data_IF_186887937923
#
_entry.id   IF_186887937923
#
_cell.length_a   1.000
_cell.length_b   1.000
_cell.length_c   1.000
_cell.angle_alpha   90.00
_cell.angle_beta   90.00
_cell.angle_gamma   90.00
#
_symmetry.space_group_name_H-M   'P 1'
#
loop_
_entity.id
_entity.type
_entity.pdbx_description
1 polymer ?
#
# COMPACT_ATOMS: atom_id res chain seq x y z
N UNK A 1 15.04 15.59 11.74
CA UNK A 1 15.69 15.66 12.95
C UNK A 1 14.68 15.93 14.10
N UNK A 2 14.14 17.22 14.26
CA UNK A 2 13.31 17.33 15.18
C UNK A 2 12.29 16.64 15.53
N UNK A 3 11.76 15.98 14.67
CA UNK A 3 10.49 15.16 15.09
C UNK A 3 11.25 13.78 15.42
N UNK A 4 12.26 13.35 15.00
CA UNK A 4 12.84 12.32 15.27
C UNK A 4 13.49 12.49 17.01
N UNK A 5 13.80 13.37 16.96
CA UNK A 5 14.49 14.04 18.90
C UNK A 5 13.89 14.42 19.33
N UNK A 6 12.48 13.94 19.09
CA UNK A 6 11.13 14.30 20.19
C UNK A 6 11.00 16.14 20.53
N UNK A 7 11.71 17.27 19.58
CA UNK A 7 11.38 18.19 20.09
C UNK A 7 10.29 19.22 19.64
N UNK A 8 9.83 18.67 18.79
CA UNK A 8 8.34 18.92 17.96
C UNK A 8 7.50 17.73 17.88
N UNK A 9 6.50 17.44 17.77
CA UNK A 9 5.29 16.60 17.29
C UNK A 9 5.27 16.71 15.69
N UNK A 10 5.17 15.33 15.52
CA UNK A 10 4.36 15.36 13.97
C UNK A 10 3.51 15.86 13.45
N UNK A 11 2.60 16.33 14.51
CA UNK A 11 1.43 17.83 14.06
C UNK A 11 2.12 18.96 13.85
N UNK A 12 2.79 19.46 14.43
CA UNK A 12 3.39 20.71 14.46
C UNK A 12 4.30 21.00 13.67
N UNK A 13 5.27 20.12 13.06
CA UNK A 13 5.93 19.71 11.84
C UNK A 13 4.92 19.90 10.38
N UNK A 14 3.83 18.61 10.23
CA UNK A 14 3.36 19.12 9.56
C UNK A 14 2.30 20.66 8.85
N UNK A 15 1.76 20.92 10.21
CA UNK A 15 1.31 22.51 10.37
C UNK A 15 2.18 23.89 9.21
N UNK A 16 3.36 23.39 9.90
CA UNK A 16 4.32 24.31 9.20
C UNK A 16 4.49 24.04 7.66
N UNK A 17 4.42 23.32 7.46
CA UNK A 17 4.61 23.25 5.71
C UNK A 17 3.79 23.82 5.18
N UNK A 18 4.14 24.62 3.48
CA UNK A 18 3.35 25.20 2.79
C UNK A 18 2.08 24.39 2.09
N UNK A 19 1.34 24.93 1.26
CA UNK A 19 0.32 23.66 0.36
C UNK A 19 1.05 23.00 -0.43
N UNK A 20 2.55 23.63 -1.57
CA UNK A 20 2.93 22.55 -2.77
C UNK A 20 3.69 22.20 -1.39
N UNK A 21 3.92 22.20 -0.56
CA UNK A 21 5.14 20.97 0.50
C UNK A 21 3.79 19.77 0.28
N UNK A 22 3.07 20.06 1.25
CA UNK A 22 1.71 19.07 1.39
C UNK A 22 1.92 18.24 0.26
N UNK A 23 1.36 18.56 -1.12
CA UNK A 23 1.10 18.24 -2.27
C UNK A 23 2.30 17.29 -2.69
N UNK A 24 3.17 17.61 -2.26
CA UNK A 24 4.61 16.93 -3.24
C UNK A 24 4.67 16.06 -2.44
N UNK A 25 4.32 15.60 -1.15
CA UNK A 25 4.49 14.31 -0.25
C UNK A 25 3.04 13.57 -0.70
N UNK A 26 2.26 14.22 -1.51
CA UNK A 26 1.01 13.60 -1.73
C UNK A 26 1.33 12.40 -2.84
N UNK A 27 1.94 12.73 -3.76
CA UNK A 27 2.69 11.94 -5.19
C UNK A 27 3.87 10.89 -4.53
N UNK A 28 3.81 9.92 -5.46
CA UNK A 28 5.24 9.10 -5.32
C UNK A 28 6.05 9.94 -5.92
N UNK A 29 7.44 9.28 -5.69
CA UNK A 29 8.81 10.17 -6.01
C UNK A 29 9.60 9.61 -6.94
N UNK A 30 10.55 10.13 -7.69
CA UNK A 30 11.12 9.46 -9.01
C UNK A 30 11.91 8.38 -7.99
N UNK A 31 12.31 7.61 -8.52
CA UNK A 31 13.46 6.00 -8.57
C UNK A 31 14.42 6.77 -8.23
N UNK A 32 15.44 7.23 -7.01
CA UNK A 32 16.94 7.01 -6.38
C UNK A 32 17.21 5.87 -6.21
N UNK A 33 17.04 4.89 -6.78
CA UNK A 33 18.02 3.80 -6.31
C UNK A 33 18.11 2.31 -6.76
N UNK A 34 17.83 1.34 -6.03
CA UNK A 34 17.96 -0.11 -7.45
C UNK A 34 16.82 -0.64 -7.58
N UNK A 35 15.82 -0.03 -6.62
CA UNK A 35 14.22 -0.53 -7.17
C UNK A 35 13.60 -0.61 -8.59
N UNK A 36 12.55 -1.46 -8.28
CA UNK A 36 11.95 -1.42 -10.19
C UNK A 36 10.80 -0.35 -10.43
N UNK A 37 10.49 0.56 -9.39
CA UNK A 37 9.75 1.30 -8.96
C UNK A 37 9.86 2.80 -8.37
N UNK A 38 8.81 2.94 -8.17
CA UNK A 38 8.77 4.58 -7.45
C UNK A 38 9.12 4.87 -5.93
N UNK A 39 9.35 5.96 -5.02
CA UNK A 39 10.01 6.37 -4.52
C UNK A 39 8.72 6.73 -3.30
N UNK A 40 8.98 7.75 -2.33
CA UNK A 40 8.07 8.15 -0.83
C UNK A 40 8.77 9.32 -0.27
N UNK A 41 8.10 10.25 -0.08
CA UNK A 41 8.84 11.36 0.91
C UNK A 41 9.61 12.54 -0.73
N UNK A 42 10.82 12.31 -0.26
CA UNK A 42 11.91 12.74 -0.73
C UNK A 42 11.76 14.73 -0.60
N UNK A 43 12.08 14.91 0.75
CA UNK A 43 11.97 16.62 1.12
C UNK A 43 13.48 16.77 1.32
N UNK A 44 14.80 16.97 1.26
CA UNK A 44 16.03 16.61 1.56
C UNK A 44 15.95 18.13 2.55
N UNK A 45 15.54 19.12 2.48
CA UNK A 45 15.52 20.48 2.59
C UNK A 45 15.08 20.22 4.31
N UNK A 46 14.57 19.10 4.84
CA UNK A 46 13.84 18.96 5.89
C UNK A 46 14.03 17.43 6.39
N UNK A 47 15.28 17.01 6.05
CA UNK A 47 15.92 15.91 5.87
C UNK A 47 14.81 14.66 6.17
N UNK A 48 13.52 14.48 4.96
CA UNK A 48 12.93 13.63 4.63
C UNK A 48 13.70 12.54 3.57
N UNK A 49 13.97 11.70 4.06
CA UNK A 49 14.58 10.78 2.59
C UNK A 49 13.38 10.46 1.60
N UNK A 50 14.03 10.06 0.21
CA UNK A 50 13.49 9.23 -0.52
C UNK A 50 13.50 7.20 -0.31
N UNK A 51 12.45 7.65 0.14
CA UNK A 51 12.43 5.94 0.76
C UNK A 51 11.93 4.63 -0.63
N UNK A 52 12.57 4.20 -1.12
CA UNK A 52 12.16 2.93 -2.08
C UNK A 52 10.87 2.13 -1.87
N UNK A 53 10.18 1.62 -2.88
CA UNK A 53 9.02 0.51 -2.40
C UNK A 53 9.81 -0.24 -3.89
N UNK A 54 9.68 -1.16 -3.40
CA UNK A 54 10.10 -2.42 -4.55
C UNK A 54 8.59 -3.46 -4.77
N UNK A 55 8.87 -4.16 -6.20
CA UNK A 55 7.71 -5.06 -6.05
C UNK A 55 8.20 -6.50 -6.41
N UNK A 56 7.41 -7.39 -6.59
CA UNK A 56 7.55 -8.75 -6.87
C UNK A 56 7.11 -9.51 -6.12
N UNK A 57 5.83 -10.17 -6.23
CA UNK A 57 5.00 -11.34 -5.40
C UNK A 57 5.88 -12.22 -5.14
N UNK A 58 6.88 -12.98 -5.88
CA UNK A 58 7.98 -14.22 -5.49
C UNK A 58 9.25 -13.91 -5.71
N UNK A 59 9.32 -13.00 -4.77
CA UNK A 59 10.90 -12.38 -4.53
C UNK A 59 11.41 -10.85 -4.92
N UNK A 60 11.59 -10.16 -4.07
CA UNK A 60 11.95 -8.88 -4.21
C UNK A 60 12.40 -8.55 -5.92
N UNK A 61 11.83 -7.32 -6.51
CA UNK A 61 12.39 -7.04 -7.41
C UNK A 61 12.56 -6.08 -7.53
N UNK A 62 14.52 -6.01 -8.70
CA UNK A 62 15.60 -4.91 -8.71
C UNK A 62 14.94 -4.67 -10.17
N UNK A 63 15.35 -3.34 -9.99
CA UNK A 63 16.29 -2.84 -11.69
C UNK A 63 17.20 -3.94 -12.25
N UNK A 64 16.69 -4.39 -13.40
CA UNK A 64 17.97 -5.16 -14.00
C UNK A 64 19.19 -5.05 -14.61
N UNK A 65 18.76 -3.50 -14.61
CA UNK A 65 20.54 -2.84 -15.34
C UNK A 65 21.44 -3.04 -14.16
N UNK A 66 20.74 -2.79 -12.63
CA UNK A 66 21.80 -3.00 -12.06
C UNK A 66 22.65 -4.27 -11.37
N UNK A 67 22.27 -5.01 -11.89
CA UNK A 67 22.87 -6.28 -12.39
C UNK A 67 22.74 -7.15 -10.51
N UNK A 68 21.97 -6.61 -9.62
CA UNK A 68 21.91 -7.72 -8.78
C UNK A 68 20.40 -8.66 -8.70
N UNK A 69 20.63 -9.45 -8.16
CA UNK A 69 20.16 -11.00 -8.10
C UNK A 69 19.29 -11.27 -6.58
N UNK A 70 18.71 -11.62 -6.63
CA UNK A 70 17.40 -11.62 -5.51
C UNK A 70 16.87 -13.17 -5.75
N UNK A 71 16.17 -13.74 -4.63
CA UNK A 71 15.73 -15.15 -4.06
C UNK A 71 14.40 -14.88 -4.89
N UNK A 72 14.34 -15.93 -5.71
CA UNK A 72 12.95 -16.16 -6.34
C UNK A 72 12.56 -17.41 -5.41
N UNK A 73 11.29 -16.72 -4.43
CA UNK A 73 10.35 -17.63 -4.01
C UNK A 73 9.52 -18.28 -4.71
N UNK A 74 8.79 -19.52 -4.10
CA UNK A 74 7.69 -20.10 -4.84
C UNK A 74 6.64 -18.54 -4.89
N UNK A 75 5.41 -19.32 -6.08
CA UNK A 75 4.74 -17.81 -5.82
C UNK A 75 3.49 -18.22 -4.87
N UNK A 76 2.66 -17.34 -4.46
CA UNK A 76 2.30 -17.08 -3.11
C UNK A 76 0.56 -18.41 -2.82
N UNK A 77 0.44 -18.81 -4.15
CA UNK A 77 -1.10 -19.78 -4.40
C UNK A 77 -0.10 -21.33 -4.20
N UNK A 78 1.78 -21.48 -4.40
CA UNK A 78 2.18 -22.74 -3.75
C UNK A 78 2.50 -22.54 -2.47
N UNK A 79 3.37 -21.40 -2.28
CA UNK A 79 3.71 -20.99 -0.89
C UNK A 79 1.99 -21.56 -0.15
N UNK A 80 1.15 -21.20 -0.09
CA UNK A 80 -0.46 -21.40 0.85
C UNK A 80 -0.72 -23.21 0.35
N UNK A 81 -0.66 -23.43 -0.44
CA UNK A 81 -0.28 -25.17 -0.39
C UNK A 81 0.31 -25.90 0.58
N UNK A 82 1.72 -25.00 1.44
CA UNK A 82 2.27 -25.70 2.58
C UNK A 82 1.25 -25.79 3.58
N UNK A 83 0.09 -25.16 3.69
CA UNK A 83 -0.65 -24.74 5.02
C UNK A 83 0.09 -24.70 6.14
N UNK A 84 1.34 -23.93 6.44
CA UNK A 84 1.98 -23.49 6.77
C UNK A 84 2.50 -21.92 7.42
N UNK A 85 1.93 -21.68 8.48
CA UNK A 85 2.36 -20.16 8.39
C UNK A 85 4.20 -20.07 8.76
N UNK A 86 4.55 -20.69 9.22
CA UNK A 86 5.78 -20.38 9.67
C UNK A 86 6.82 -20.56 8.61
N UNK A 87 6.43 -21.36 7.58
CA UNK A 87 6.79 -21.09 6.19
C UNK A 87 6.99 -19.80 5.39
N UNK A 88 5.67 -19.56 5.60
CA UNK A 88 4.92 -17.81 4.88
C UNK A 88 6.33 -16.81 5.57
N UNK A 89 6.01 -16.85 6.64
CA UNK A 89 7.14 -16.30 7.92
C UNK A 89 8.47 -16.06 8.09
N UNK A 90 9.05 -17.47 7.41
CA UNK A 90 10.60 -17.22 7.07
C UNK A 90 10.79 -16.97 5.57
N UNK A 91 9.92 -16.58 4.87
CA UNK A 91 9.95 -16.47 3.64
C UNK A 91 9.78 -14.50 3.39
N UNK A 92 8.72 -14.52 4.18
CA UNK A 92 8.89 -13.18 4.39
C UNK A 92 9.66 -12.29 5.32
N UNK A 93 10.49 -12.80 6.42
CA UNK A 93 11.45 -12.68 6.88
C UNK A 93 13.21 -12.42 5.78
N UNK A 94 13.41 -13.53 4.78
CA UNK A 94 14.02 -13.87 4.35
C UNK A 94 13.89 -12.29 3.21
N UNK A 95 13.01 -12.56 2.52
CA UNK A 95 12.97 -11.01 1.41
C UNK A 95 12.94 -9.63 2.00
N UNK A 96 12.55 -9.80 3.45
CA UNK A 96 12.86 -8.51 4.44
C UNK A 96 14.39 -7.92 4.68
N UNK A 97 14.86 -9.33 4.49
CA UNK A 97 16.52 -8.92 4.68
C UNK A 97 16.93 -8.68 3.11
N UNK A 98 16.58 -9.08 2.35
CA UNK A 98 16.81 -8.47 1.41
C UNK A 98 16.45 -6.94 0.80
N UNK A 99 15.32 -7.02 0.76
CA UNK A 99 14.89 -5.30 1.01
C UNK A 99 15.73 -4.76 1.87
N UNK A 100 15.84 -4.46 3.01
CA UNK A 100 16.86 -3.68 4.16
C UNK A 100 18.36 -3.70 3.69
N UNK A 101 19.11 -4.93 3.10
CA UNK A 101 20.51 -5.55 2.14
C UNK A 101 20.56 -3.88 1.07
N UNK A 102 19.42 -3.83 0.47
CA UNK A 102 19.31 -2.87 -0.56
C UNK A 102 18.64 -1.46 -0.92
N UNK A 103 18.56 -1.39 0.88
CA UNK A 103 18.19 0.11 0.83
C UNK A 103 16.44 0.37 0.23
N UNK A 104 15.97 -0.78 0.74
CA UNK A 104 13.96 -0.43 0.12
C UNK A 104 13.55 -0.64 0.86
N UNK A 105 12.71 0.19 1.55
CA UNK A 105 11.24 0.57 2.76
C UNK A 105 10.25 -0.66 2.56
N UNK A 106 9.69 -0.52 1.68
CA UNK A 106 8.67 -1.12 1.06
C UNK A 106 8.70 -2.51 0.19
N UNK A 107 8.13 -3.27 0.68
CA UNK A 107 7.79 -4.29 -0.15
C UNK A 107 6.28 -4.72 -0.84
N UNK A 108 5.94 -4.32 -2.20
CA UNK A 108 4.64 -4.03 -2.41
C UNK A 108 3.58 -5.78 -2.55
N UNK A 109 3.92 -6.34 -1.48
CA UNK A 109 3.81 -7.47 -0.74
C UNK A 109 2.81 -7.88 0.59
N UNK A 110 2.11 -8.55 0.87
CA UNK A 110 1.38 -10.16 0.12
C UNK A 110 0.08 -9.47 -0.80
N UNK A 111 0.12 -9.98 -2.37
CA UNK A 111 -1.36 -9.70 -2.57
C UNK A 111 -2.61 -10.74 -2.03
N UNK A 112 -3.52 -10.60 -1.25
CA UNK A 112 -4.44 -11.36 -0.77
C UNK A 112 -6.28 -11.18 -1.30
N UNK A 113 -6.03 -10.42 -2.73
CA UNK A 113 -7.16 -11.24 -3.58
C UNK A 113 -7.62 -12.61 -3.52
N UNK A 114 -8.94 -12.79 -3.72
CA UNK A 114 -9.18 -14.37 -3.10
C UNK A 114 -9.22 -14.73 -5.02
N UNK A 115 -9.07 -16.51 -5.38
CA UNK A 115 -9.09 -16.63 -6.03
C UNK A 115 -10.36 -17.13 -6.51
N UNK A 116 -11.27 -16.14 -7.50
CA UNK A 116 -12.65 -15.87 -7.53
C UNK A 116 -12.90 -16.93 -8.91
N UNK A 117 -11.96 -16.77 -9.64
CA UNK A 117 -12.36 -17.57 -11.34
C UNK A 117 -10.68 -17.71 -11.58
N UNK A 118 -10.48 -19.54 -12.08
CA UNK A 118 -9.25 -19.56 -12.53
C UNK A 118 -8.74 -19.28 -13.92
N UNK A 119 -9.68 -18.14 -14.42
CA UNK A 119 -9.03 -17.29 -15.50
C UNK A 119 -8.36 -16.13 -15.21
N UNK A 120 -8.49 -15.85 -13.74
CA UNK A 120 -7.90 -14.55 -13.19
C UNK A 120 -6.11 -14.49 -13.36
N UNK A 121 -5.43 -13.51 -14.00
CA UNK A 121 -3.93 -13.54 -14.85
C UNK A 121 -3.32 -13.29 -13.48
N UNK A 122 -3.58 -12.91 -11.97
CA UNK A 122 -3.08 -12.62 -10.86
C UNK A 122 -3.05 -13.66 -9.67
N UNK A 123 -3.75 -14.93 -10.38
CA UNK A 123 -4.34 -15.62 -9.16
C UNK A 123 -3.38 -16.43 -8.45
N UNK A 124 -1.76 -16.44 -9.36
CA UNK A 124 -0.56 -16.99 -8.68
C UNK A 124 0.21 -15.92 -7.77
N UNK A 125 -0.23 -15.10 -7.45
CA UNK A 125 0.58 -14.13 -6.53
C UNK A 125 -0.92 -14.05 -5.37
N UNK A 126 -2.24 -14.34 -5.77
CA UNK A 126 -2.62 -14.54 -4.44
C UNK A 126 -2.39 -16.57 -3.95
N UNK A 127 -3.28 -16.16 -2.54
CA UNK A 127 -3.15 -17.11 -1.57
C UNK A 127 -4.08 -18.64 -2.12
N UNK A 128 -5.64 -18.03 -2.11
CA UNK A 128 -5.89 -19.45 -1.56
C UNK A 128 -7.83 -18.57 -2.40
N UNK A 129 -9.07 -19.46 -2.82
CA UNK A 129 -10.45 -18.64 -2.96
C UNK A 129 -11.44 -18.74 -1.56
N UNK A 130 -10.29 -19.37 -0.17
CA UNK A 130 -10.85 -19.21 1.29
C UNK A 130 -10.06 -17.93 2.19
N UNK A 131 -10.60 -17.08 2.29
CA UNK A 131 -9.60 -15.79 2.92
C UNK A 131 -9.87 -16.19 4.20
N UNK A 132 -9.80 -17.23 4.82
CA UNK A 132 -9.52 -17.77 5.89
C UNK A 132 -7.94 -17.95 6.19
N UNK A 133 -7.70 -19.05 5.05
CA UNK A 133 -6.48 -19.80 4.68
C UNK A 133 -5.56 -18.43 4.56
N UNK A 134 -6.26 -17.58 3.25
CA UNK A 134 -5.18 -16.17 2.83
C UNK A 134 -5.30 -15.37 4.00
N UNK A 135 -6.02 -15.19 5.43
CA UNK A 135 -5.79 -13.78 5.92
C UNK A 135 -4.66 -14.78 7.31
N UNK A 136 -4.75 -16.15 7.47
CA UNK A 136 -3.30 -16.76 8.06
C UNK A 136 -2.17 -17.32 7.50
N UNK A 137 -2.14 -17.24 6.39
CA UNK A 137 -0.93 -17.07 5.51
C UNK A 137 -0.69 -15.98 5.31
N UNK A 138 -1.10 -15.26 4.67
CA UNK A 138 -0.48 -13.38 4.05
C UNK A 138 -0.10 -12.97 5.39
N UNK A 139 -0.95 -12.73 7.02
CA UNK A 139 -0.39 -12.40 7.81
C UNK A 139 0.93 -13.18 8.46
N UNK A 140 0.78 -13.98 8.25
CA UNK A 140 2.38 -14.70 8.45
C UNK A 140 2.93 -13.87 7.59
N UNK A 141 3.06 -14.09 6.36
CA UNK A 141 4.25 -13.52 6.00
C UNK A 141 4.17 -11.27 5.77
N UNK A 142 3.15 -10.88 6.36
CA UNK A 142 3.46 -9.59 6.72
C UNK A 142 4.38 -9.22 7.97
N UNK A 143 4.42 -10.35 9.17
CA UNK A 143 4.81 -10.62 10.26
C UNK A 143 6.49 -10.62 10.09
N UNK A 144 6.48 -11.43 9.01
CA UNK A 144 7.98 -11.89 8.75
C UNK A 144 8.81 -10.44 8.03
N UNK A 145 8.14 -10.25 7.28
CA UNK A 145 8.94 -9.21 5.84
C UNK A 145 8.71 -8.13 7.53
N UNK A 146 7.70 -7.30 8.17
CA UNK A 146 8.15 -6.27 9.22
C UNK A 146 9.02 -6.33 10.19
N UNK A 147 9.49 -7.92 10.53
CA UNK A 147 10.85 -8.12 11.57
C UNK A 147 11.95 -7.38 10.92
N UNK A 148 11.96 -6.99 9.94
CA UNK A 148 13.57 -6.79 9.79
C UNK A 148 13.27 -4.94 9.40
N UNK A 149 12.29 -4.24 9.90
CA UNK A 149 11.98 -2.87 9.98
C UNK A 149 12.09 -2.73 8.72
N UNK A 150 11.26 -3.48 7.74
CA UNK A 150 11.19 -2.96 6.38
C UNK A 150 9.29 -2.95 6.09
N UNK A 151 8.92 -2.21 5.60
CA UNK A 151 7.18 -2.64 5.46
C UNK A 151 6.74 -3.54 4.58
N UNK A 152 5.54 -3.99 4.92
CA UNK A 152 4.72 -4.86 3.89
C UNK A 152 4.10 -3.78 2.94
N UNK A 153 3.51 -3.71 2.33
CA UNK A 153 2.19 -3.49 1.45
C UNK A 153 0.77 -4.62 1.15
N UNK A 154 -0.03 -4.63 1.91
CA UNK A 154 -0.84 -5.38 1.52
C UNK A 154 -1.75 -5.06 0.23
N UNK A 155 -2.04 -5.57 -0.69
CA UNK A 155 -2.70 -5.37 -2.36
C UNK A 155 -3.72 -7.02 -2.34
N UNK A 156 -4.51 -6.25 -3.50
CA UNK A 156 -5.36 -5.05 -3.54
C UNK A 156 -6.39 -4.70 -3.23
N UNK A 157 -6.56 -3.67 -2.09
CA UNK A 157 -7.68 -3.12 -1.42
C UNK A 157 -8.89 -2.38 -2.61
N UNK A 158 -9.75 -3.28 -2.98
CA UNK A 158 -10.06 -4.58 -3.23
C UNK A 158 -11.22 -5.17 -4.24
N UNK A 159 -11.15 -6.41 -4.23
CA UNK A 159 -11.71 -6.98 -5.27
C UNK A 159 -11.88 -6.81 -6.50
N UNK A 160 -9.93 -6.82 -6.76
CA UNK A 160 -9.49 -7.19 -7.80
C UNK A 160 -9.18 -8.31 -8.21
N UNK A 161 -10.06 -9.24 -8.93
CA UNK A 161 -10.36 -10.60 -8.93
C UNK A 161 -10.74 -10.55 -10.07
N UNK A 162 -10.30 -9.60 -11.21
CA UNK A 162 -10.71 -9.90 -12.79
C UNK A 162 -9.82 -8.52 -13.16
N UNK A 163 -8.72 -9.44 -14.26
CA UNK A 163 -7.49 -8.64 -14.64
C UNK A 163 -8.01 -8.03 -16.56
N UNK A 164 -8.78 -7.94 -17.26
CA UNK A 164 -9.59 -7.81 -18.61
C UNK A 164 -10.04 -6.41 -17.97
N UNK A 165 -9.77 -5.55 -18.83
CA UNK A 165 -10.25 -3.82 -18.44
C UNK A 165 -9.98 -3.61 -16.86
N UNK A 166 -9.32 -3.89 -16.22
CA UNK A 166 -9.08 -4.37 -14.53
C UNK A 166 -9.54 -2.34 -14.22
N UNK A 167 -8.76 -1.44 -14.59
CA UNK A 167 -8.66 -0.03 -14.55
C UNK A 167 -10.31 0.79 -14.77
N UNK A 168 -10.97 -0.13 -15.38
CA UNK A 168 -12.86 0.10 -15.59
C UNK A 168 -13.42 -1.09 -15.56
N UNK A 169 -13.33 -2.06 -14.80
CA UNK A 169 -14.08 -3.18 -14.77
C UNK A 169 -15.09 -3.09 -12.82
N UNK A 170 -16.03 -3.41 -12.65
CA UNK A 170 -17.18 -2.93 -11.74
C UNK A 170 -17.10 -4.15 -10.81
N UNK A 171 -16.84 -4.81 -10.47
CA UNK A 171 -16.86 -5.58 -9.17
C UNK A 171 -18.41 -5.36 -8.51
N UNK A 172 -19.29 -6.06 -8.78
CA UNK A 172 -20.52 -5.85 -8.19
C UNK A 172 -20.78 -7.18 -7.31
N UNK A 173 -20.93 -6.60 -5.82
CA UNK A 173 -21.06 -7.84 -4.74
C UNK A 173 -22.04 -6.92 -3.44
N UNK A 174 -22.64 -7.80 -3.18
CA UNK A 174 -23.44 -7.81 -1.72
C UNK A 174 -22.28 -6.99 -0.62
N UNK A 175 -23.53 -6.05 0.13
CA UNK A 175 -22.19 -5.96 1.56
C UNK A 175 -22.20 -7.43 1.99
N UNK A 176 -23.16 -8.07 2.17
CA UNK A 176 -22.35 -9.44 3.18
C UNK A 176 -21.34 -10.36 2.47
N UNK A 177 -21.50 -10.35 1.06
CA UNK A 177 -20.09 -11.39 0.33
C UNK A 177 -19.26 -10.19 0.32
N UNK A 178 -18.85 -9.04 -0.21
CA UNK A 178 -17.85 -7.89 0.23
C UNK A 178 -17.55 -8.29 1.77
N UNK A 179 -18.31 -8.19 2.76
CA UNK A 179 -17.36 -8.50 4.31
C UNK A 179 -17.05 -9.87 4.82
N UNK A 180 -17.70 -10.59 4.25
CA UNK A 180 -17.82 -12.29 4.81
C UNK A 180 -16.56 -13.01 3.74
N UNK A 181 -16.34 -12.18 2.54
CA UNK A 181 -15.28 -13.10 1.67
C UNK A 181 -14.29 -12.55 1.14
N UNK A 182 -14.70 -11.36 0.45
CA UNK A 182 -13.38 -10.60 -0.31
C UNK A 182 -13.04 -9.59 0.94
N UNK A 183 -13.50 -9.08 1.55
CA UNK A 183 -12.67 -8.52 2.97
C UNK A 183 -12.03 -8.89 3.95
N UNK A 184 -12.53 -10.09 4.12
CA UNK A 184 -12.54 -10.74 5.55
C UNK A 184 -10.89 -11.11 5.66
N UNK A 185 -10.54 -11.62 4.63
CA UNK A 185 -8.58 -11.85 4.90
C UNK A 185 -7.84 -10.16 4.97
N UNK A 186 -8.41 -9.01 4.46
CA UNK A 186 -7.94 -7.77 5.18
C UNK A 186 -8.11 -7.31 6.27
N UNK A 187 -8.99 -7.90 6.83
CA UNK A 187 -9.69 -6.96 8.40
C UNK A 187 -8.92 -8.30 9.04
N UNK A 188 -8.41 -9.32 9.27
CA UNK A 188 -8.03 -10.27 10.12
C UNK A 188 -6.38 -9.65 10.15
N UNK A 189 -5.78 -9.18 8.73
CA UNK A 189 -4.25 -9.32 8.71
C UNK A 189 -4.46 -8.05 9.70
N UNK A 190 -5.59 -6.71 9.31
CA UNK A 190 -5.56 -5.62 9.94
C UNK A 190 -5.14 -5.59 11.22
N UNK A 191 -6.26 -6.16 11.68
CA UNK A 191 -6.43 -6.21 12.74
C UNK A 191 -5.81 -6.92 13.95
N UNK A 192 -4.52 -7.78 13.30
CA UNK A 192 -3.83 -9.10 14.24
C UNK A 192 -2.33 -8.81 13.95
N UNK A 193 -1.87 -8.52 12.54
CA UNK A 193 -0.77 -8.16 12.29
C UNK A 193 -0.33 -6.68 11.45
N UNK A 194 -1.38 -5.75 11.67
CA UNK A 194 -0.77 -4.28 11.45
C UNK A 194 0.02 -4.26 9.77
N UNK A 195 -0.18 -4.12 8.89
CA UNK A 195 0.33 -4.15 8.01
C UNK A 195 1.07 -2.61 7.99
N UNK A 196 2.32 -1.91 7.42
CA UNK A 196 2.88 -0.53 7.43
C UNK A 196 1.72 0.10 6.23
N UNK A 197 1.39 -0.61 5.12
CA UNK A 197 0.56 -0.09 4.00
C UNK A 197 -0.35 -0.62 3.25
N UNK A 198 -0.81 -0.17 2.53
CA UNK A 198 -2.04 -0.88 2.16
C UNK A 198 -2.60 -0.18 0.58
N UNK A 199 -2.38 -1.38 -0.25
CA UNK A 199 -3.30 -0.42 -2.04
C UNK A 199 -4.34 -0.55 -1.96
N UNK A 200 -4.62 0.32 -2.56
CA UNK A 200 -6.23 0.28 -3.04
C UNK A 200 -6.12 -0.19 -4.41
N UNK A 201 -7.16 -0.71 -5.32
CA UNK A 201 -7.59 -1.49 -6.38
C UNK A 201 -7.73 -0.75 -7.41
N UNK A 202 -7.23 -0.82 -8.42
CA UNK A 202 -7.64 -0.27 -9.58
C UNK A 202 -8.98 0.32 -10.16
N UNK A 203 -10.33 -0.96 -9.68
CA UNK A 203 -11.06 -1.28 -9.86
C UNK A 203 -12.36 -0.35 -9.64
N UNK A 204 -13.63 -0.20 -10.15
CA UNK A 204 -15.00 -0.08 -9.33
C UNK A 204 -15.64 -1.42 -8.58
N UNK A 205 -16.04 -0.67 -7.21
CA UNK A 205 -16.98 -1.53 -6.46
C UNK A 205 -18.44 -1.21 -6.42
N UNK A 206 -19.03 -1.95 -7.27
CA UNK A 206 -20.86 -1.19 -7.34
C UNK A 206 -20.66 0.45 -7.62
N UNK A 207 -19.88 0.50 -8.89
CA UNK A 207 -20.13 1.40 -9.14
C UNK A 207 -19.14 2.97 -9.04
N UNK A 208 -18.50 3.10 -8.16
CA UNK A 208 -17.32 3.60 -7.41
C UNK A 208 -16.30 3.46 -7.54
N UNK A 209 -14.96 3.61 -7.94
CA UNK A 209 -13.77 3.52 -7.65
C UNK A 209 -13.02 2.94 -6.50
N UNK A 210 -12.77 2.25 -6.21
CA UNK A 210 -12.10 1.59 -4.60
C UNK A 210 -11.19 2.71 -4.21
N UNK A 211 -10.32 3.39 -4.61
CA UNK A 211 -9.20 4.41 -4.10
C UNK A 211 -10.01 5.66 -4.35
N UNK A 212 -11.40 5.86 -4.86
CA UNK A 212 -12.39 7.09 -4.42
C UNK A 212 -13.25 6.49 -3.19
N UNK A 213 -13.40 5.84 -2.87
CA UNK A 213 -14.93 4.87 -2.08
C UNK A 213 -14.46 5.53 -0.57
N UNK A 214 -14.69 6.79 0.05
CA UNK A 214 -15.21 6.88 1.63
C UNK A 214 -15.62 5.78 2.32
N UNK A 215 -16.11 5.08 2.01
CA UNK A 215 -17.23 4.10 2.21
C UNK A 215 -16.14 2.84 2.71
N UNK A 216 -15.55 2.78 2.00
CA UNK A 216 -14.61 1.66 1.83
C UNK A 216 -12.55 2.41 2.43
N UNK A 217 -12.62 3.02 2.26
CA UNK A 217 -11.08 3.73 2.71
C UNK A 217 -10.80 3.89 4.08
N UNK A 218 -11.98 4.79 4.68
CA UNK A 218 -12.30 5.65 5.70
C UNK A 218 -13.44 4.56 6.74
N UNK A 219 -14.33 4.40 6.39
CA UNK A 219 -15.49 3.73 7.07
C UNK A 219 -14.86 2.45 7.63
N UNK A 220 -14.55 1.25 6.36
CA UNK A 220 -14.50 0.47 6.83
C UNK A 220 -13.17 -0.29 7.37
N UNK A 221 -12.04 0.52 6.41
CA UNK A 221 -10.61 0.21 6.58
C UNK A 221 -10.42 1.29 8.15
N UNK A 222 -10.65 2.38 8.15
CA UNK A 222 -10.18 3.04 9.04
C UNK A 222 -10.88 2.93 10.40
N UNK A 223 -12.18 3.26 10.60
CA UNK A 223 -13.85 3.16 11.41
C UNK A 223 -13.82 2.49 11.79
N UNK A 224 -13.81 1.14 11.44
CA UNK A 224 -14.36 -0.13 11.86
C UNK A 224 -13.18 -0.90 12.27
N UNK A 225 -11.83 -0.73 11.35
CA UNK A 225 -11.10 -1.89 11.71
C UNK A 225 -9.88 -1.41 12.38
N UNK A 226 -9.74 -0.21 12.74
CA UNK A 226 -8.45 0.83 13.16
C UNK A 226 -7.38 0.97 12.64
N UNK A 227 -7.10 0.87 11.43
CA UNK A 227 -6.03 1.35 10.42
C UNK A 227 -5.56 2.36 10.55
N UNK A 228 -4.23 2.64 11.04
CA UNK A 228 -3.64 3.42 10.82
C UNK A 228 -2.55 3.35 9.77
N UNK A 229 -2.36 3.08 9.24
CA UNK A 229 -1.06 3.21 8.79
C UNK A 229 -1.41 3.75 7.13
N UNK A 230 -0.73 3.79 6.27
CA UNK A 230 -0.75 4.15 4.90
C UNK A 230 -1.41 3.83 4.01
N UNK A 231 -1.83 4.12 3.26
CA UNK A 231 -2.72 3.99 2.39
C UNK A 231 -2.10 4.41 0.49
N UNK A 232 -1.75 3.79 0.00
CA UNK A 232 -1.39 4.10 -1.34
C UNK A 232 -2.22 3.49 -2.72
N UNK A 233 -2.20 4.25 -3.70
CA UNK A 233 -3.51 3.84 -4.58
C UNK A 233 -2.03 2.90 -5.95
N UNK A 234 -3.03 1.91 -6.40
CA UNK A 234 -2.01 1.05 -7.70
C UNK A 234 -1.73 2.42 -8.67
N UNK A 235 -1.01 1.71 -9.45
CA UNK A 235 0.24 2.87 -9.83
C UNK A 235 -1.20 3.63 -10.88
N UNK A 236 -0.81 4.65 -11.34
CA UNK A 236 -1.58 5.46 -11.85
C UNK A 236 -3.02 5.18 -12.37
N UNK A 237 -3.75 4.85 -11.14
CA UNK A 237 -5.31 4.67 -11.07
C UNK A 237 -5.94 5.68 -11.64
N UNK A 238 -7.26 5.62 -12.44
CA UNK A 238 -8.07 7.02 -13.40
C UNK A 238 -8.58 7.47 -12.18
N UNK A 239 -8.88 7.23 -10.81
CA UNK A 239 -9.28 8.18 -9.77
C UNK A 239 -8.68 9.61 -10.16
N UNK A 240 -9.43 10.83 -9.33
CA UNK A 240 -8.71 12.19 -9.23
C UNK A 240 -8.20 12.23 -7.81
N UNK A 241 -6.86 12.66 -7.86
CA UNK A 241 -5.70 12.89 -7.14
C UNK A 241 -6.73 12.73 -5.57
N UNK A 242 -7.29 14.52 -5.87
CA UNK A 242 -8.02 15.41 -4.42
C UNK A 242 -9.16 14.38 -3.83
N UNK A 243 -9.95 13.56 -4.84
CA UNK A 243 -10.52 12.76 -4.18
C UNK A 243 -9.99 11.24 -3.41
N UNK A 244 -9.19 10.81 -3.91
CA UNK A 244 -8.72 9.74 -3.47
C UNK A 244 -7.82 10.09 -2.35
N UNK A 245 -7.38 11.09 -2.02
CA UNK A 245 -6.98 12.16 -1.01
C UNK A 245 -8.37 12.21 0.15
N UNK A 246 -8.80 12.63 -0.49
CA UNK A 246 -10.25 13.00 0.84
C UNK A 246 -11.33 11.29 1.10
N UNK A 247 -10.88 10.63 0.31
CA UNK A 247 -11.52 8.87 0.79
C UNK A 247 -10.67 8.16 1.53
N UNK A 248 -8.98 8.96 1.77
CA UNK A 248 -8.45 8.23 2.68
C UNK A 248 -7.61 7.51 2.55
N UNK A 249 -7.08 7.70 0.98
CA UNK A 249 -5.86 7.02 0.16
C UNK A 249 -5.04 8.56 0.28
N UNK A 250 -3.72 7.49 1.05
CA UNK A 250 -2.77 9.01 1.24
C UNK A 250 -1.93 9.02 0.07
N UNK A 251 -1.13 8.44 -0.51
CA UNK A 251 -0.19 8.63 -1.70
C UNK A 251 -0.95 8.36 -2.97
N UNK A 252 -0.56 8.83 -3.78
CA UNK A 252 -0.67 8.97 -5.29
C UNK A 252 0.07 7.95 -6.07
N UNK A 253 0.52 6.81 -6.17
CA UNK A 253 1.88 6.24 -7.40
C UNK A 253 1.32 6.37 -8.60
N UNK A 254 2.07 6.57 -10.12
CA UNK A 254 3.46 6.66 -9.91
C UNK A 254 3.55 8.19 -9.32
N UNK A 255 3.37 9.42 -10.06
CA UNK A 255 3.70 10.55 -9.70
C UNK A 255 3.07 11.60 -9.05
N UNK A 256 1.75 11.16 -8.94
CA UNK A 256 0.63 12.02 -8.64
C UNK A 256 0.30 12.79 -9.84
N UNK A 257 -0.97 14.01 -9.20
CA UNK A 257 -0.98 15.12 -10.11
C UNK A 257 -0.88 16.04 -9.12
N UNK A 258 0.29 16.64 -9.07
CA UNK A 258 0.24 18.07 -7.73
C UNK A 258 -0.68 19.14 -8.77
N UNK A 259 -0.46 19.19 -10.05
CA UNK A 259 -1.49 20.29 -10.57
C UNK A 259 -2.71 20.32 -10.45
N UNK A 260 -3.16 19.15 -9.90
CA UNK A 260 -5.20 18.79 -10.26
C UNK A 260 -5.45 19.26 -8.90
N UNK A 261 -4.52 18.90 -7.45
CA UNK A 261 -4.65 18.94 -6.16
C UNK A 261 -4.34 20.33 -6.02
N UNK A 262 -3.63 20.82 -6.36
CA UNK A 262 -3.50 22.77 -6.20
C UNK A 262 -4.69 23.06 -6.78
N UNK A 263 -5.12 22.90 -7.98
CA UNK A 263 -6.35 23.46 -8.34
C UNK A 263 -7.64 22.94 -7.50
N UNK A 264 -7.96 22.00 -7.29
CA UNK A 264 -8.93 21.19 -6.48
C UNK A 264 -8.52 22.67 -5.33
N UNK A 265 -7.62 22.64 -4.65
CA UNK A 265 -7.64 23.27 -3.10
C UNK A 265 -7.51 24.82 -3.24
N UNK A 266 -7.47 24.92 -4.60
CA UNK A 266 -7.95 26.66 -4.62
C UNK A 266 -9.15 27.03 -4.66
N UNK A 267 -9.70 25.89 -5.60
CA UNK A 267 -11.58 25.75 -5.12
C UNK A 267 -11.93 25.07 -4.36
N UNK A 268 -11.28 24.87 -3.26
CA UNK A 268 -12.13 24.49 -1.81
C UNK A 268 -12.42 23.33 -1.93
N UNK A 269 -12.33 22.37 -2.94
CA UNK A 269 -12.67 20.87 -3.43
C UNK A 269 -12.07 20.28 -2.43
N UNK A 270 -10.68 20.41 -1.89
CA UNK A 270 -9.95 19.93 -1.16
C UNK A 270 -9.47 20.60 0.15
N UNK A 271 -9.52 20.40 1.48
CA UNK A 271 -8.72 21.43 2.65
C UNK A 271 -7.53 21.26 2.60
N UNK A 272 -6.64 22.18 3.27
CA UNK A 272 -5.38 21.40 4.01
C UNK A 272 -5.20 20.34 4.72
N UNK A 273 -6.29 20.65 5.73
CA UNK A 273 -6.48 19.16 7.27
C UNK A 273 -6.80 17.99 6.44
N UNK A 274 -7.66 17.78 5.25
CA UNK A 274 -7.37 16.67 4.75
C UNK A 274 -6.28 16.25 4.23
N UNK A 275 -5.03 17.28 3.70
CA UNK A 275 -3.93 16.44 2.75
C UNK A 275 -2.87 16.65 4.02
N UNK A 276 -3.26 17.56 5.17
CA UNK A 276 -2.08 17.11 6.13
C UNK A 276 -2.15 15.74 7.26
N UNK A 277 -3.70 15.08 6.95
CA UNK A 277 -4.12 13.77 7.37
C UNK A 277 -2.98 12.70 6.74
N UNK A 278 -2.85 12.88 5.53
CA UNK A 278 -2.81 11.94 4.81
C UNK A 278 -1.19 12.22 4.69
N UNK A 279 -0.70 13.05 4.94
CA UNK A 279 1.10 13.63 4.72
C UNK A 279 1.37 12.79 6.33
N UNK A 280 0.73 13.22 7.60
CA UNK A 280 0.80 12.40 8.71
C UNK A 280 1.15 10.81 8.49
N UNK A 281 0.02 10.30 7.77
CA UNK A 281 0.70 8.74 7.65
C UNK A 281 1.63 8.18 6.88
N UNK A 282 1.79 9.31 6.04
CA UNK A 282 3.21 9.39 4.87
C UNK A 282 4.40 9.22 5.39
N UNK A 283 4.46 10.47 6.60
CA UNK A 283 5.93 10.68 7.44
C UNK A 283 5.47 9.40 8.08
N UNK A 284 5.04 9.43 9.37
CA UNK A 284 4.30 8.32 10.40
C UNK A 284 5.70 6.75 9.92
N UNK A 285 4.77 6.63 8.60
CA UNK A 285 5.69 5.52 7.91
C UNK A 285 6.81 5.33 7.26
N UNK A 286 7.10 6.88 7.30
CA UNK A 286 9.02 6.95 7.14
C UNK A 286 9.94 6.70 8.13
N UNK A 287 9.30 7.65 9.63
CA UNK A 287 9.40 7.42 10.70
C UNK A 287 9.90 6.05 11.53
N UNK A 288 8.79 4.96 11.27
CA UNK A 288 9.42 3.60 10.86
C UNK A 288 10.32 2.72 10.82
N UNK A 289 11.23 3.65 9.70
CA UNK A 289 12.24 3.20 8.97
C UNK A 289 13.53 3.32 9.81
N UNK A 290 14.78 2.48 9.92
CA UNK A 290 15.72 2.64 10.67
C UNK A 290 16.56 3.42 9.55
#
# INVERSE_FOLDING_TARGET
MDVVEGRITLDEFVSELSIDELIHLLGGQPNTGVANTFGIGNMPEYGIPSVMTADGPAGVRIAPEVGICTTAFPCSTLLACTWNPDVLEAVGRAGGEELKENNLALWLTPAICIHRSPLCGRNFEYYSEDPFVTGKLAGAMVRGIQSNNVGATLKHFALNNKETNRKNSDSRVSERAAREIYLKAFEMIVKNDNPWAIMSSYNMINGYRASESEDLLTGILRDEWGYEGMVTTDWWTCGEHYKETKAGNDLKMGNGYPDRVKKAYDKGAISRSEMETSVKRILGLILKLD
#
